data_IF_493851415561
#
_entry.id   IF_493851415561
#
_cell.length_a   1.000
_cell.length_b   1.000
_cell.length_c   1.000
_cell.angle_alpha   90.00
_cell.angle_beta   90.00
_cell.angle_gamma   90.00
#
_symmetry.space_group_name_H-M   'P 1'
#
loop_
_entity.id
_entity.type
_entity.pdbx_description
1 polymer ?
#
# COMPACT_ATOMS: atom_id res chain seq x y z
N UNK A 1 13.02 -8.01 -9.17
CA UNK A 1 11.90 -8.45 -8.40
C UNK A 1 11.28 -8.61 -9.23
N UNK A 2 10.20 -10.03 -9.09
CA UNK A 2 8.81 -9.93 -10.67
C UNK A 2 7.65 -9.64 -9.92
N UNK A 3 7.27 -9.49 -8.90
CA UNK A 3 6.07 -8.82 -8.40
C UNK A 3 5.98 -8.39 -7.13
N UNK A 4 5.79 -7.05 -7.17
CA UNK A 4 5.46 -6.10 -5.67
C UNK A 4 4.06 -5.63 -5.34
N UNK A 5 4.07 -5.95 -4.37
CA UNK A 5 2.79 -4.71 -4.25
C UNK A 5 3.12 -3.78 -3.08
N UNK A 6 2.43 -2.41 -3.84
CA UNK A 6 3.23 -1.17 -2.73
C UNK A 6 2.67 -0.83 -2.31
N UNK A 7 2.74 -0.66 -0.68
CA UNK A 7 2.53 0.05 0.67
C UNK A 7 1.77 1.07 0.73
N UNK A 8 1.06 1.93 0.91
CA UNK A 8 0.49 2.93 1.67
C UNK A 8 1.35 4.15 1.77
N UNK A 9 2.46 3.42 2.50
CA UNK A 9 3.42 5.05 2.87
C UNK A 9 4.40 5.11 1.47
N UNK A 10 4.30 4.46 0.60
CA UNK A 10 5.35 4.62 -0.64
C UNK A 10 4.65 5.00 -1.53
N UNK A 11 3.40 5.62 -1.93
CA UNK A 11 2.46 6.08 -2.63
C UNK A 11 2.43 7.57 -1.98
N UNK A 12 2.40 7.91 -0.05
CA UNK A 12 2.09 9.05 0.06
C UNK A 12 3.96 9.86 0.35
N UNK A 13 4.58 9.37 -0.09
CA UNK A 13 5.79 9.69 0.07
C UNK A 13 7.12 9.84 -1.68
N UNK A 14 5.65 9.48 -2.03
CA UNK A 14 6.20 9.41 -3.82
C UNK A 14 7.09 8.70 -4.05
N UNK A 15 7.67 7.41 -3.16
CA UNK A 15 9.11 6.82 -3.29
C UNK A 15 8.61 5.73 -4.70
N UNK A 16 7.95 6.11 -5.82
CA UNK A 16 7.83 5.20 -6.84
C UNK A 16 8.90 4.72 -7.65
N UNK A 17 9.94 5.26 -7.19
CA UNK A 17 11.06 4.70 -8.35
C UNK A 17 11.33 3.59 -8.39
N UNK A 18 11.23 2.95 -6.46
CA UNK A 18 11.76 1.74 -5.94
C UNK A 18 10.88 0.25 -6.66
N UNK A 19 9.42 0.98 -6.77
CA UNK A 19 8.37 0.08 -7.44
C UNK A 19 8.81 0.00 -9.42
N UNK A 20 9.80 0.54 -9.68
CA UNK A 20 10.25 0.59 -11.25
C UNK A 20 10.36 -0.68 -11.71
N UNK A 21 11.34 -1.46 -10.76
CA UNK A 21 11.94 -2.42 -10.65
C UNK A 21 11.63 -3.55 -10.77
N UNK A 22 10.36 -3.36 -10.69
CA UNK A 22 9.36 -4.85 -10.09
C UNK A 22 8.63 -5.41 -12.13
N UNK A 23 8.32 -6.25 -12.51
CA UNK A 23 8.07 -6.95 -13.62
C UNK A 23 7.12 -6.59 -13.23
N UNK A 24 6.38 -6.90 -12.22
CA UNK A 24 4.59 -6.49 -12.03
C UNK A 24 4.50 -5.87 -10.55
N UNK A 25 3.47 -4.75 -10.84
CA UNK A 25 3.23 -3.85 -9.48
C UNK A 25 2.00 -4.02 -9.38
N UNK A 26 1.63 -4.22 -8.22
CA UNK A 26 0.23 -4.35 -8.05
C UNK A 26 -0.11 -3.25 -6.14
N UNK A 27 -1.50 -3.02 -6.13
CA UNK A 27 -1.52 -2.21 -5.30
C UNK A 27 -3.04 -2.84 -4.60
N UNK A 28 -3.23 -3.31 -3.79
CA UNK A 28 -4.73 -3.65 -3.15
C UNK A 28 -5.57 -2.56 -2.61
N UNK A 29 -6.85 -2.60 -2.93
CA UNK A 29 -7.85 -2.19 -2.68
C UNK A 29 -8.02 -1.54 -1.13
N UNK A 30 -7.30 -2.63 -0.26
CA UNK A 30 -6.99 -2.11 1.33
C UNK A 30 -6.01 -0.13 1.26
N UNK A 31 -4.80 -0.80 0.18
CA UNK A 31 -4.17 0.43 0.18
C UNK A 31 -4.54 2.12 -0.89
N UNK A 32 -5.47 1.54 -1.65
CA UNK A 32 -6.41 2.57 -1.95
C UNK A 32 -7.09 3.62 -1.40
N UNK A 33 -8.15 2.56 -0.62
CA UNK A 33 -8.76 3.26 0.66
C UNK A 33 -7.68 3.87 1.55
N UNK A 34 -6.77 3.68 2.66
CA UNK A 34 -5.93 4.09 3.08
C UNK A 34 -5.34 5.52 2.16
N UNK A 35 -5.00 5.42 1.38
CA UNK A 35 -4.29 6.67 0.72
C UNK A 35 -5.24 7.67 0.25
N UNK A 36 -6.42 6.97 -0.38
CA UNK A 36 -7.74 8.09 -0.43
C UNK A 36 -8.35 8.79 0.76
N UNK A 37 -8.29 8.09 2.09
CA UNK A 37 -8.48 8.46 3.31
C UNK A 37 -7.40 9.70 3.83
N UNK A 38 -6.60 9.27 3.49
CA UNK A 38 -4.99 10.31 3.85
C UNK A 38 -5.28 11.62 3.02
N UNK A 39 -5.69 11.73 1.72
CA UNK A 39 -5.95 12.52 0.87
C UNK A 39 -6.73 13.59 1.26
N UNK A 40 -7.73 12.96 1.30
CA UNK A 40 -8.93 13.29 1.97
C UNK A 40 -9.09 14.62 3.22
N UNK A 41 -8.29 13.53 4.60
CA UNK A 41 -8.13 14.32 5.31
C UNK A 41 -7.14 15.45 5.32
N UNK A 42 -6.20 14.63 4.79
CA UNK A 42 -4.85 16.28 4.58
C UNK A 42 -5.40 16.95 3.56
N UNK A 43 -6.77 17.01 3.27
CA UNK A 43 -6.97 18.40 1.98
C UNK A 43 -8.28 19.22 2.92
N UNK A 44 -8.98 18.38 4.11
CA UNK A 44 -9.97 18.86 4.79
C UNK A 44 -8.87 19.67 5.94
N UNK A 45 -7.91 19.37 6.13
CA UNK A 45 -7.16 20.02 7.57
C UNK A 45 -5.86 21.55 7.17
N UNK A 46 -6.46 21.28 5.44
CA UNK A 46 -5.16 22.29 5.14
C UNK A 46 -5.84 23.42 4.26
N UNK A 47 -5.15 24.92 4.51
CA UNK A 47 -5.34 25.68 4.43
C UNK A 47 -4.84 25.72 2.55
N UNK A 48 -5.48 26.46 1.79
CA UNK A 48 -5.36 26.75 0.98
C UNK A 48 -3.90 27.53 0.60
N UNK A 49 -2.75 26.99 -0.39
CA UNK A 49 -2.76 26.30 -2.08
C UNK A 49 -2.59 25.15 -1.66
N UNK A 50 -2.04 24.48 -0.05
CA UNK A 50 -1.69 22.87 0.26
C UNK A 50 -3.50 22.20 -0.08
N UNK A 51 -4.43 22.47 0.34
CA UNK A 51 -5.46 21.78 0.27
C UNK A 51 -5.37 21.15 -1.08
N UNK A 52 -5.38 22.59 -2.05
CA UNK A 52 -5.52 22.00 -3.72
C UNK A 52 -4.53 21.14 -4.07
N UNK A 53 -3.39 20.66 -3.65
CA UNK A 53 -2.58 19.86 -3.75
C UNK A 53 -2.83 18.36 -3.57
N UNK A 54 -3.36 18.81 -2.22
CA UNK A 54 -4.00 17.31 -1.84
C UNK A 54 -5.15 16.74 -2.37
N UNK A 55 -5.84 17.39 -3.43
CA UNK A 55 -7.46 17.07 -4.10
C UNK A 55 -6.57 16.79 -5.80
N UNK A 56 -5.57 17.40 -5.84
CA UNK A 56 -4.62 17.07 -7.31
C UNK A 56 -4.40 15.85 -7.18
N UNK A 57 -3.84 15.15 -5.66
CA UNK A 57 -3.30 13.80 -5.91
C UNK A 57 -4.15 13.05 -5.96
N UNK A 58 -5.89 13.29 -5.43
CA UNK A 58 -6.78 12.09 -5.68
C UNK A 58 -6.72 12.10 -7.43
N UNK A 59 -7.27 13.30 -7.72
CA UNK A 59 -7.50 13.53 -9.26
C UNK A 59 -6.48 12.72 -10.32
N UNK A 60 -5.36 12.62 -9.80
CA UNK A 60 -4.17 12.24 -10.53
C UNK A 60 -4.18 10.94 -10.57
N UNK A 61 -4.67 10.18 -9.29
CA UNK A 61 -4.44 8.40 -8.85
C UNK A 61 -4.52 7.57 -9.81
N UNK A 62 -6.05 7.86 -10.52
CA UNK A 62 -6.11 6.72 -11.73
C UNK A 62 -4.98 6.95 -12.82
N UNK A 63 -4.85 7.71 -13.11
CA UNK A 63 -3.75 8.28 -14.30
C UNK A 63 -2.26 7.69 -13.77
N UNK A 64 -1.98 8.06 -12.48
CA UNK A 64 -0.79 7.54 -12.62
C UNK A 64 -0.24 5.92 -12.54
N UNK A 65 -1.58 5.54 -11.98
CA UNK A 65 -1.68 3.59 -11.71
C UNK A 65 -1.67 3.17 -13.24
N UNK A 66 -2.35 3.82 -14.26
CA UNK A 66 -2.03 3.36 -15.28
C UNK A 66 -0.72 4.09 -16.00
N UNK A 67 -0.30 4.77 -16.31
CA UNK A 67 0.93 5.52 -16.37
C UNK A 67 2.34 4.57 -16.01
N UNK A 68 1.87 4.09 -14.74
CA UNK A 68 3.45 2.90 -14.21
C UNK A 68 2.85 2.00 -13.99
N UNK A 69 1.99 1.25 -14.78
CA UNK A 69 1.41 -0.29 -14.95
C UNK A 69 1.22 -0.89 -13.78
N UNK A 70 0.63 -0.19 -13.03
CA UNK A 70 0.32 -0.70 -11.16
C UNK A 70 -1.35 -1.16 -11.82
N UNK A 71 -1.40 -2.64 -11.12
CA UNK A 71 -2.16 -3.29 -11.34
C UNK A 71 -3.08 -3.45 -9.73
N UNK A 72 -4.64 -2.92 -9.67
CA UNK A 72 -5.31 -2.95 -8.76
C UNK A 72 -6.18 -4.39 -8.57
N UNK A 73 -5.86 -4.87 -7.21
CA UNK A 73 -6.28 -6.09 -6.76
C UNK A 73 -7.04 -6.04 -5.80
N UNK A 74 -7.93 -7.40 -5.67
CA UNK A 74 -8.94 -7.41 -4.12
C UNK A 74 -7.79 -7.54 -3.26
N UNK A 75 -8.23 -6.66 -2.32
CA UNK A 75 -7.36 -6.21 -0.92
C UNK A 75 -7.29 -7.60 0.06
N UNK A 76 -8.50 -8.33 -0.27
CA UNK A 76 -9.17 -9.20 1.09
C UNK A 76 -9.98 -10.75 0.20
N UNK A 77 -8.88 -11.57 0.70
CA UNK A 77 -9.74 -13.08 -0.16
C UNK A 77 -9.81 -13.52 1.20
N UNK A 78 -11.32 -14.55 1.31
CA UNK A 78 -11.65 -15.80 2.42
C UNK A 78 -10.70 -15.84 3.12
N UNK A 79 -9.80 -16.91 2.00
CA UNK A 79 -8.23 -17.00 2.99
C UNK A 79 -7.60 -16.23 3.75
N UNK A 80 -7.75 -14.91 3.30
CA UNK A 80 -6.89 -14.08 3.82
C UNK A 80 -6.93 -13.50 5.03
N UNK A 81 -8.15 -14.03 5.44
CA UNK A 81 -9.06 -13.07 6.99
C UNK A 81 -8.02 -13.84 8.35
N UNK A 82 -8.05 -15.11 7.94
CA UNK A 82 -7.39 -16.05 9.48
C UNK A 82 -6.18 -15.65 9.69
N UNK A 83 -5.51 -15.36 8.89
CA UNK A 83 -3.71 -14.99 8.64
C UNK A 83 -3.88 -12.94 9.18
N UNK A 84 -4.74 -12.91 8.51
CA UNK A 84 -4.80 -11.14 8.65
C UNK A 84 -4.99 -11.24 10.33
N UNK A 85 -6.18 -11.61 10.92
CA UNK A 85 -6.75 -11.43 12.16
C UNK A 85 -5.51 -12.01 13.17
N UNK A 86 -4.89 -13.43 12.64
CA UNK A 86 -3.80 -14.01 14.14
C UNK A 86 -3.14 -12.70 13.93
N UNK A 87 -2.31 -12.29 12.63
CA UNK A 87 -1.17 -11.18 12.86
C UNK A 87 -1.52 -9.98 13.71
N UNK A 88 -2.80 -9.66 13.32
CA UNK A 88 -2.97 -8.72 14.07
C UNK A 88 -3.40 -8.33 15.74
N UNK A 89 -3.80 -9.70 16.28
CA UNK A 89 -3.89 -10.11 17.53
C UNK A 89 -2.93 -10.21 18.24
N UNK A 90 -1.80 -11.44 17.72
CA UNK A 90 -1.17 -12.09 18.51
C UNK A 90 0.52 -10.65 18.20
N UNK A 91 0.48 -10.29 16.93
CA UNK A 91 1.81 -9.65 16.53
C UNK A 91 1.52 -7.69 16.82
N UNK A 92 0.21 -7.14 17.07
CA UNK A 92 0.27 -6.39 17.40
C UNK A 92 0.14 -5.24 15.83
N UNK A 93 0.35 -5.71 14.80
CA UNK A 93 0.43 -5.66 13.70
C UNK A 93 -0.70 -4.85 12.86
N UNK A 94 -0.84 -3.28 12.41
CA UNK A 94 -1.89 -2.47 11.87
C UNK A 94 -3.44 -3.63 11.13
N UNK A 95 -4.43 -3.85 11.29
CA UNK A 95 -5.49 -4.33 10.83
C UNK A 95 -5.17 -3.93 8.85
N UNK A 96 -4.84 -3.18 8.73
CA UNK A 96 -4.80 -2.67 7.13
C UNK A 96 -3.26 -3.73 6.64
N UNK A 97 -2.21 -2.93 7.10
CA UNK A 97 -0.88 -3.82 7.19
C UNK A 97 -1.33 -6.07 7.09
N UNK A 98 -1.65 -6.15 8.28
CA UNK A 98 -1.88 -7.57 7.96
C UNK A 98 -2.70 -7.64 6.92
N UNK A 99 -3.77 -7.35 6.37
CA UNK A 99 -4.69 -7.27 5.11
C UNK A 99 -3.71 -7.70 4.04
N UNK A 100 -2.64 -6.02 3.56
CA UNK A 100 -2.11 -6.34 3.06
C UNK A 100 -0.62 -7.34 2.79
N UNK A 101 -0.67 -7.68 3.61
CA UNK A 101 0.53 -8.58 3.64
C UNK A 101 -0.08 -10.43 3.48
N UNK A 102 -1.13 -10.53 3.60
CA UNK A 102 -2.18 -11.84 3.19
C UNK A 102 -2.39 -11.78 1.60
N UNK A 103 -2.51 -10.78 1.45
CA UNK A 103 -2.50 -9.80 0.45
C UNK A 103 -1.38 -10.43 -0.88
N UNK A 104 -0.55 -10.07 -0.36
CA UNK A 104 1.13 -10.15 -1.18
C UNK A 104 1.64 -11.60 -0.73
N UNK A 105 1.46 -12.46 0.33
CA UNK A 105 1.55 -13.74 0.24
C UNK A 105 0.92 -14.64 -0.77
N UNK A 106 -0.35 -14.10 -0.77
CA UNK A 106 -1.10 -15.29 -1.70
C UNK A 106 -0.77 -14.34 -3.22
N UNK A 107 -0.18 -13.32 -3.66
CA UNK A 107 0.29 -13.12 -4.97
C UNK A 107 1.96 -13.86 -5.16
N UNK A 108 2.14 -14.13 -4.06
CA UNK A 108 3.76 -14.07 -4.20
C UNK A 108 4.58 -12.90 -4.44
N UNK A 109 4.29 -11.99 -3.57
CA UNK A 109 4.65 -10.46 -4.73
C UNK A 109 5.59 -10.24 -3.13
N UNK A 110 6.67 -9.44 -3.19
CA UNK A 110 7.49 -8.68 -2.20
C UNK A 110 6.47 -6.99 -2.26
N UNK A 111 6.47 -7.21 -0.61
CA UNK A 111 6.12 -5.78 -0.02
C UNK A 111 7.27 -4.60 -0.24
N UNK A 112 6.65 -3.49 -0.86
CA UNK A 112 7.40 -2.09 -0.78
C UNK A 112 7.26 -0.87 0.24
N UNK A 113 7.87 -0.92 1.10
CA UNK A 113 7.02 -0.13 2.57
C UNK A 113 8.05 0.67 2.70
N UNK A 114 7.66 1.79 3.53
CA UNK A 114 8.76 2.97 4.08
C UNK A 114 8.46 2.17 5.63
N UNK A 115 7.76 2.04 6.22
CA UNK A 115 7.10 1.40 7.32
C UNK A 115 8.10 -0.09 7.90
N UNK A 116 8.87 0.39 9.19
CA UNK A 116 9.96 -0.93 9.72
C UNK A 116 8.56 -1.85 10.75
N UNK A 117 7.22 -2.17 10.76
CA UNK A 117 6.23 -2.62 11.19
C UNK A 117 6.28 -3.89 10.35
N UNK A 118 6.74 -3.79 9.07
CA UNK A 118 6.63 -4.89 8.25
C UNK A 118 7.77 -6.19 8.89
N UNK A 119 8.58 -5.62 9.33
CA UNK A 119 9.45 -6.76 10.25
C UNK A 119 9.04 -7.48 11.61
N UNK A 120 8.01 -7.36 11.81
CA UNK A 120 6.82 -8.35 12.65
C UNK A 120 6.61 -9.49 11.71
N UNK A 121 6.40 -9.43 10.54
CA UNK A 121 5.59 -10.37 9.57
C UNK A 121 6.99 -10.74 8.64
N UNK A 122 7.64 -11.79 9.52
CA UNK A 122 8.75 -12.51 7.84
C UNK A 122 8.14 -13.41 7.39
N UNK A 123 6.82 -14.04 7.37
CA UNK A 123 5.72 -14.92 6.76
C UNK A 123 6.08 -14.06 5.18
N UNK A 124 6.04 -12.90 4.65
CA UNK A 124 5.96 -12.22 4.02
C UNK A 124 7.60 -11.27 3.72
N UNK A 125 7.55 -11.40 2.62
CA UNK A 125 9.07 -10.60 2.00
C UNK A 125 8.47 -9.20 2.03
N UNK A 126 9.86 -8.26 2.52
CA UNK A 126 9.26 -6.97 2.01
C UNK A 126 10.69 -6.13 2.28
N UNK A 127 10.47 -4.96 1.42
CA UNK A 127 12.14 -4.20 1.14
C UNK A 127 11.40 -2.61 1.99
N UNK A 128 12.26 -2.16 2.96
CA UNK A 128 11.78 -1.56 4.02
C UNK A 128 13.05 0.19 3.03
N UNK A 129 12.34 0.48 2.71
CA UNK A 129 12.88 1.68 2.01
C UNK A 129 13.15 3.12 3.09
N UNK A 130 14.37 3.71 2.96
CA UNK A 130 15.46 4.85 3.53
C UNK A 130 14.12 6.13 4.23
#
# INVERSE_FOLDING_TARGET
>A
MERCVIDTSVLISKRLDAALQCAERYVTSVVLLEYMTWARRSAEEAAEPRRRGYIRLLQLLPSLLRQLDIRVVDGVAAEDVDDAVRWALERGVNPGDALISAAARRLGAVVITRDRDWERLPEVKSVILP
#
